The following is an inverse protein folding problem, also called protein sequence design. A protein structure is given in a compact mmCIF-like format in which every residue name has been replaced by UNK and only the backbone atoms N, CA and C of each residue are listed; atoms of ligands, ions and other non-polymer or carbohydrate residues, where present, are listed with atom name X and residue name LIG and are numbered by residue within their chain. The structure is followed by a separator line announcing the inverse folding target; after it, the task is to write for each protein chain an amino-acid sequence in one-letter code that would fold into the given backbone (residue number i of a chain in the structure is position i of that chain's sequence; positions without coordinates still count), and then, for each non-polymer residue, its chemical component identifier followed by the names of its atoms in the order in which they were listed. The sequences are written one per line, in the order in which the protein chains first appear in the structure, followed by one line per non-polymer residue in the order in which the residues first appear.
data_IF_957854440015
#
_entry.id   IF_957854440015
#
_cell.length_a   1.000
_cell.length_b   1.000
_cell.length_c   1.000
_cell.angle_alpha   90.00
_cell.angle_beta   90.00
_cell.angle_gamma   90.00
#
_symmetry.space_group_name_H-M   'P 1'
#
loop_
_entity.id
_entity.type
_entity.pdbx_description
1 polymer ?
#
# COMPACT_ATOMS: atom_id res chain seq x y z
N UNK A 1 -28.15 -1.55 1.50
CA UNK A 1 -27.24 -2.25 1.61
C UNK A 1 -26.17 -1.32 1.28
N UNK A 2 -25.20 -1.11 2.74
CA UNK A 2 -24.38 -0.16 2.50
C UNK A 2 -22.81 -0.65 1.68
N UNK A 3 -23.07 0.81 1.19
CA UNK A 3 -21.66 -0.09 0.02
C UNK A 3 -19.95 -0.37 0.75
N UNK A 4 -19.69 -0.99 0.03
CA UNK A 4 -18.16 -1.60 1.11
C UNK A 4 -17.05 -0.41 0.85
N UNK A 5 -16.38 -0.28 1.44
CA UNK A 5 -14.86 0.76 1.08
C UNK A 5 -14.17 0.06 0.23
N UNK A 6 -13.43 1.14 -1.22
CA UNK A 6 -13.21 1.23 -1.66
C UNK A 6 -11.25 0.78 -0.99
N UNK A 7 -10.58 -0.49 -1.35
CA UNK A 7 -9.31 0.33 -1.22
C UNK A 7 -8.47 1.16 -2.23
N UNK A 8 -7.78 1.72 -0.98
CA UNK A 8 -7.08 3.43 -2.26
C UNK A 8 -5.83 2.58 -3.21
N UNK A 9 -5.21 1.18 -3.14
CA UNK A 9 -4.83 0.63 -4.06
C UNK A 9 -5.31 0.22 -5.30
N UNK A 10 -6.86 -0.03 -5.16
CA UNK A 10 -7.71 -0.34 -6.36
C UNK A 10 -7.66 0.64 -6.98
N UNK A 11 -7.55 2.17 -6.54
CA UNK A 11 -7.44 3.11 -7.54
C UNK A 11 -6.28 3.68 -8.03
N UNK A 12 -5.45 3.16 -7.52
CA UNK A 12 -4.31 3.27 -8.07
C UNK A 12 -3.62 2.26 -9.19
N UNK A 13 -4.67 1.01 -9.50
CA UNK A 13 -4.20 0.01 -9.92
C UNK A 13 -5.17 0.89 -11.31
N UNK A 14 -6.15 1.22 -11.07
CA UNK A 14 -7.20 1.48 -12.28
C UNK A 14 -6.83 2.65 -12.85
N UNK A 15 -5.88 3.64 -12.36
CA UNK A 15 -4.95 4.87 -13.25
C UNK A 15 -4.26 4.29 -13.79
N UNK A 16 -3.02 3.09 -13.16
CA UNK A 16 -2.40 2.80 -13.98
C UNK A 16 -2.34 1.71 -15.31
N UNK A 17 -3.34 0.90 -15.07
CA UNK A 17 -3.45 -0.08 -15.54
C UNK A 17 -5.44 -0.93 -14.85
N UNK A 18 -6.16 -0.30 -15.86
CA UNK A 18 -7.61 -0.62 -15.52
C UNK A 18 -8.13 -2.69 -15.22
N UNK A 19 -6.94 -3.19 -16.49
CA UNK A 19 -7.26 -4.53 -16.25
C UNK A 19 -5.96 -5.24 -14.74
N UNK A 20 -5.16 -5.03 -14.51
CA UNK A 20 -4.69 -4.94 -13.42
C UNK A 20 -5.54 -5.47 -11.70
N UNK A 21 -6.96 -5.00 -11.91
CA UNK A 21 -7.46 -4.84 -11.05
C UNK A 21 -8.37 -6.48 -11.06
N UNK A 22 -8.48 -6.76 -12.84
CA UNK A 22 -9.03 -7.88 -12.64
C UNK A 22 -8.24 -9.22 -12.17
N UNK A 23 -6.84 -8.88 -12.55
CA UNK A 23 -6.28 -9.44 -11.85
C UNK A 23 -5.78 -9.73 -10.93
N UNK A 24 -5.69 -8.87 -9.71
CA UNK A 24 -5.14 -9.27 -8.47
C UNK A 24 -6.53 -9.14 -8.05
N UNK A 25 -8.04 -9.43 -8.30
CA UNK A 25 -9.15 -9.83 -7.78
C UNK A 25 -9.20 -11.22 -8.11
N UNK A 26 -8.35 -11.57 -8.81
CA UNK A 26 -8.03 -13.46 -9.43
C UNK A 26 -7.11 -14.06 -7.98
N UNK A 27 -6.08 -12.88 -7.41
CA UNK A 27 -5.18 -13.28 -6.29
C UNK A 27 -5.65 -13.44 -5.22
N UNK A 28 -6.53 -14.99 -5.08
CA UNK A 28 -6.65 -15.36 -3.51
C UNK A 28 -5.48 -15.36 -3.13
N UNK A 29 -5.59 -16.00 -1.75
CA UNK A 29 -4.31 -15.45 -0.51
C UNK A 29 -3.31 -16.95 -0.78
N UNK A 30 -3.50 -17.59 -1.38
CA UNK A 30 -2.68 -18.94 -2.25
C UNK A 30 -1.44 -18.81 -3.23
N UNK A 31 -1.23 -17.44 -3.53
CA UNK A 31 -0.87 -17.96 -4.88
C UNK A 31 0.99 -17.73 -4.95
N UNK A 32 1.52 -17.99 -3.99
CA UNK A 32 3.16 -18.45 -3.91
C UNK A 32 3.30 -19.11 -5.89
N UNK A 33 2.78 -19.53 -6.43
CA UNK A 33 2.64 -19.97 -8.27
C UNK A 33 2.39 -18.53 -8.76
N UNK A 34 1.55 -17.17 -8.38
CA UNK A 34 1.51 -16.37 -9.61
C UNK A 34 2.89 -15.18 -9.04
N UNK A 35 3.28 -15.03 -7.81
CA UNK A 35 3.96 -13.88 -7.53
C UNK A 35 5.06 -13.86 -7.82
N UNK A 36 5.49 -13.25 -8.84
CA UNK A 36 7.07 -12.64 -9.43
C UNK A 36 8.31 -12.49 -7.78
N UNK A 37 9.49 -12.64 -8.50
CA UNK A 37 10.36 -12.97 -7.43
C UNK A 37 10.05 -11.08 -6.83
N UNK A 38 9.54 -9.91 -7.66
CA UNK A 38 10.01 -8.55 -7.56
C UNK A 38 8.90 -8.38 -5.71
N UNK A 39 7.54 -9.19 -6.23
CA UNK A 39 6.39 -9.11 -5.44
C UNK A 39 7.21 -9.99 -3.59
N UNK A 40 7.27 -11.32 -3.83
CA UNK A 40 7.68 -11.74 -3.01
C UNK A 40 8.84 -10.96 -2.05
N UNK A 41 9.73 -10.23 -3.30
CA UNK A 41 10.68 -9.09 -2.18
C UNK A 41 10.44 -8.28 -1.87
N UNK A 42 8.82 -7.61 -2.36
CA UNK A 42 8.29 -6.22 -1.54
C UNK A 42 7.23 -6.45 -0.36
N UNK A 43 6.76 -7.56 -0.33
CA UNK A 43 6.11 -8.00 0.71
C UNK A 43 7.11 -8.70 1.68
N UNK A 44 8.16 -9.06 1.74
CA UNK A 44 9.30 -9.51 2.79
C UNK A 44 10.05 -8.17 3.66
N UNK A 45 10.16 -7.11 2.16
CA UNK A 45 10.87 -5.86 2.77
C UNK A 45 9.12 -5.25 3.99
N UNK A 46 7.92 -5.27 3.45
CA UNK A 46 6.92 -4.77 4.06
C UNK A 46 6.93 -5.54 5.46
N UNK A 47 6.98 -6.90 5.47
CA UNK A 47 6.98 -7.67 6.69
C UNK A 47 8.05 -7.13 8.22
N UNK A 48 9.67 -6.52 7.46
CA UNK A 48 10.41 -5.68 8.11
C UNK A 48 9.95 -4.54 8.66
N UNK A 49 9.18 -3.81 7.78
CA UNK A 49 8.22 -2.06 8.30
C UNK A 49 7.39 -2.52 9.51
N UNK A 50 6.51 -3.79 9.06
CA UNK A 50 5.01 -3.75 9.84
C UNK A 50 5.83 -4.38 11.26
N UNK A 51 6.80 -5.03 11.94
CA UNK A 51 7.49 -4.46 12.93
C UNK A 51 7.63 -3.76 13.48
N UNK A 52 7.51 -3.01 14.34
CA UNK A 52 7.25 -1.42 15.09
C UNK A 52 8.71 -1.71 15.56
N UNK A 53 9.32 -1.62 14.73
CA UNK A 53 11.22 -1.20 15.22
C UNK A 53 11.92 -0.12 14.58
N UNK A 54 11.49 0.30 14.03
CA UNK A 54 12.14 1.58 13.48
C UNK A 54 12.31 2.99 13.66
N UNK A 55 11.13 3.21 14.36
CA UNK A 55 11.11 4.68 15.44
C UNK A 55 10.60 4.57 16.80
N UNK A 56 11.82 5.23 17.74
CA UNK A 56 11.28 4.82 19.33
C UNK A 56 10.49 5.97 19.50
N UNK A 57 10.30 7.08 18.48
CA UNK A 57 9.29 8.18 18.90
C UNK A 57 7.80 7.96 18.53
N UNK A 58 7.00 8.74 19.31
CA UNK A 58 5.59 8.24 19.73
C UNK A 58 4.88 8.63 18.55
N UNK A 59 5.56 9.64 17.64
CA UNK A 59 5.05 10.60 16.65
C UNK A 59 5.10 10.15 15.57
N UNK A 60 5.57 8.95 15.39
CA UNK A 60 5.60 8.25 13.96
C UNK A 60 4.20 7.02 13.68
N UNK A 61 3.44 7.07 12.92
CA UNK A 61 2.51 6.05 12.89
C UNK A 61 3.31 5.07 11.63
N UNK A 62 3.22 4.11 11.91
CA UNK A 62 3.47 3.33 10.69
C UNK A 62 2.35 1.94 10.91
N UNK A 63 2.34 1.82 9.49
CA UNK A 63 1.73 0.25 8.79
C UNK A 63 0.45 0.79 9.32
N UNK A 64 -0.36 2.00 9.64
CA UNK A 64 -1.72 2.29 10.13
C UNK A 64 -2.30 1.89 8.88
N UNK A 65 -3.92 1.61 9.34
CA UNK A 65 -5.11 1.40 8.96
C UNK A 65 -6.12 2.41 8.62
N UNK A 66 -6.33 2.95 7.61
CA UNK A 66 -6.79 4.28 8.08
C UNK A 66 -8.31 3.72 7.33
N UNK A 67 -9.19 4.94 7.08
CA UNK A 67 -10.82 4.98 6.65
C UNK A 67 -10.88 6.59 6.41
N UNK A 68 -11.65 7.22 5.26
CA UNK A 68 -12.08 8.16 4.86
C UNK A 68 -13.63 8.23 4.62
N UNK A 69 -14.24 8.29 5.35
CA UNK A 69 -15.98 8.25 5.60
C UNK A 69 -16.65 9.34 4.21
N UNK A 70 -15.87 10.55 3.79
CA UNK A 70 -16.07 11.31 2.87
C UNK A 70 -16.12 10.32 1.61
N UNK A 71 -15.10 9.76 0.87
CA UNK A 71 -14.89 9.08 -0.24
C UNK A 71 -15.51 7.16 0.13
N UNK A 72 -15.73 7.21 0.95
CA UNK A 72 -15.80 5.58 1.27
C UNK A 72 -14.56 4.95 1.12
N UNK A 73 -13.48 5.36 1.22
CA UNK A 73 -11.94 4.88 0.84
C UNK A 73 -11.15 3.98 2.24
N UNK A 74 -10.89 2.91 1.75
CA UNK A 74 -9.98 2.12 3.28
C UNK A 74 -8.68 1.84 2.78
N UNK A 75 -7.37 2.16 3.52
CA UNK A 75 -6.27 1.60 3.11
C UNK A 75 -5.15 1.54 4.60
N UNK A 76 -4.22 1.49 3.73
CA UNK A 76 -2.95 1.16 4.79
C UNK A 76 -1.79 2.17 4.57
N UNK A 77 -1.80 2.95 5.74
CA UNK A 77 -0.33 3.80 5.15
C UNK A 77 1.31 3.50 5.64
N UNK A 78 1.85 3.62 4.73
CA UNK A 78 3.48 3.18 5.52
C UNK A 78 3.56 3.79 6.45
N UNK A 79 4.34 5.08 6.37
CA UNK A 79 4.81 5.83 7.21
C UNK A 79 4.30 7.27 7.06
N UNK A 80 3.40 7.88 8.60
CA UNK A 80 3.31 9.14 8.66
C UNK A 80 3.90 9.87 10.02
N UNK A 81 4.84 11.18 9.62
CA UNK A 81 4.97 11.62 10.78
C UNK A 81 3.74 12.64 11.44
N UNK A 82 3.45 12.89 12.46
CA UNK A 82 2.21 13.68 13.40
C UNK A 82 3.14 15.00 13.43
N UNK A 83 4.42 15.21 13.86
CA UNK A 83 4.93 16.38 13.86
C UNK A 83 4.93 17.15 12.69
N UNK A 84 5.22 16.84 11.36
CA UNK A 84 5.59 17.39 10.40
C UNK A 84 4.33 17.45 9.64
N UNK A 85 3.24 16.27 9.04
CA UNK A 85 2.54 15.84 8.34
C UNK A 85 2.49 15.36 7.67
N UNK A 86 3.60 14.62 7.36
CA UNK A 86 4.42 14.06 6.49
C UNK A 86 3.92 12.55 6.37
N UNK A 87 3.46 12.47 4.76
CA UNK A 87 3.29 10.54 4.36
C UNK A 87 3.97 10.65 3.51
N UNK A 88 4.70 9.09 3.91
CA UNK A 88 5.52 8.62 3.10
C UNK A 88 5.29 7.62 2.82
N UNK A 89 5.25 6.98 1.54
CA UNK A 89 5.41 5.24 1.14
C UNK A 89 6.97 5.19 0.75
N UNK A 90 7.11 3.79 1.57
CA UNK A 90 8.03 3.05 0.85
C UNK A 90 8.37 2.30 0.22
N UNK A 91 8.96 2.79 -1.04
CA UNK A 91 9.47 1.94 -2.05
C UNK A 91 10.70 0.82 -2.14
N UNK A 92 11.12 -0.31 -2.05
CA UNK A 92 12.26 -0.72 -2.00
C UNK A 92 13.62 -0.31 -3.03
N UNK A 93 13.35 -0.08 -4.23
CA UNK A 93 14.23 0.51 -5.17
C UNK A 93 13.12 1.10 -6.63
N UNK A 94 13.31 2.68 -6.68
CA UNK A 94 12.75 2.82 -7.96
C UNK A 94 14.18 3.24 -9.00
N UNK A 95 13.67 2.37 -9.64
CA UNK A 95 15.04 2.47 -10.96
C UNK A 95 14.39 3.31 -11.94
N UNK A 96 13.32 3.23 -12.24
CA UNK A 96 12.81 4.46 -13.17
C UNK A 96 11.42 4.93 -12.63
N UNK A 97 11.35 6.40 -13.11
CA UNK A 97 10.57 7.10 -12.60
C UNK A 97 8.92 6.99 -14.03
N UNK A 98 8.55 6.09 -14.30
CA UNK A 98 7.86 6.45 -15.19
C UNK A 98 6.34 7.82 -15.08
N UNK A 99 6.18 8.29 -15.73
CA UNK A 99 5.13 10.06 -16.12
C UNK A 99 4.00 9.09 -15.28
N UNK A 100 3.36 9.92 -14.22
CA UNK A 100 2.43 9.32 -13.47
C UNK A 100 2.98 8.63 -12.18
N UNK A 101 4.19 8.35 -11.49
CA UNK A 101 4.77 8.73 -10.33
C UNK A 101 4.67 10.01 -9.82
N UNK A 102 3.86 10.31 -9.06
CA UNK A 102 3.43 11.23 -8.22
C UNK A 102 3.63 11.09 -6.77
#
# INVERSE_FOLDING_TARGET
MSEQPLAISQLNDFIFCPASIFFHSLETEENIMVQDSFQLNGTNAHKHSDSATYSTEKSVLQGVSVYCEKYNLIGKIDVFDEKTGVLTERKKKIKTVYDGYI
#
